data_IF_779852652782
#
_entry.id   IF_779852652782
#
_cell.length_a   1.000
_cell.length_b   1.000
_cell.length_c   1.000
_cell.angle_alpha   90.00
_cell.angle_beta   90.00
_cell.angle_gamma   90.00
#
_symmetry.space_group_name_H-M   'P 1'
#
loop_
_entity.id
_entity.type
_entity.pdbx_description
1 polymer ?
#
# COMPACT_ATOMS: atom_id res chain seq x y z
N UNK A 1 20.63 -6.02 -8.90
CA UNK A 1 19.69 -5.46 -8.19
C UNK A 1 19.18 -4.15 -9.25
N UNK A 2 19.56 -3.20 -9.76
CA UNK A 2 19.33 -2.16 -10.74
C UNK A 2 18.92 -2.38 -12.03
N UNK A 3 19.47 -3.73 -12.51
CA UNK A 3 19.26 -4.35 -13.87
C UNK A 3 17.83 -5.36 -13.83
N UNK A 4 17.12 -6.01 -12.67
CA UNK A 4 16.37 -6.53 -12.27
C UNK A 4 14.69 -5.71 -12.18
N UNK A 5 15.65 -4.28 -11.30
CA UNK A 5 14.37 -3.58 -11.15
C UNK A 5 13.92 -3.06 -12.77
N UNK A 6 14.43 -2.85 -13.82
CA UNK A 6 14.57 -2.02 -14.90
C UNK A 6 13.58 -3.30 -15.67
N UNK A 7 14.15 -4.39 -15.43
CA UNK A 7 13.60 -5.40 -16.73
C UNK A 7 12.47 -5.90 -15.91
N UNK A 8 12.11 -5.47 -14.73
CA UNK A 8 10.84 -5.29 -14.06
C UNK A 8 9.72 -4.51 -14.59
N UNK A 9 10.42 -3.59 -14.82
CA UNK A 9 9.48 -2.10 -15.04
C UNK A 9 9.16 -2.31 -16.44
N UNK A 10 10.27 -2.86 -17.40
CA UNK A 10 9.43 -3.46 -18.85
C UNK A 10 8.55 -4.33 -18.95
N UNK A 11 8.59 -5.27 -17.66
CA UNK A 11 7.60 -6.15 -17.74
C UNK A 11 6.23 -5.66 -17.12
N UNK A 12 5.94 -4.82 -16.19
CA UNK A 12 5.00 -4.57 -15.52
C UNK A 12 4.15 -3.15 -16.99
N UNK A 13 5.22 -2.75 -17.58
CA UNK A 13 4.60 -1.81 -19.14
C UNK A 13 4.05 -2.89 -19.94
N UNK A 14 4.57 -4.09 -20.18
CA UNK A 14 4.16 -4.76 -21.31
C UNK A 14 3.04 -5.60 -20.79
N UNK A 15 2.91 -5.96 -19.85
CA UNK A 15 1.56 -7.10 -19.44
C UNK A 15 0.52 -6.59 -18.83
N UNK A 16 0.56 -5.09 -18.58
CA UNK A 16 -0.37 -4.04 -18.10
C UNK A 16 -1.00 -4.78 -17.02
N UNK A 17 -0.57 -5.06 -15.82
CA UNK A 17 -0.93 -6.22 -14.71
C UNK A 17 -2.01 -5.60 -13.71
N UNK A 18 -2.13 -3.99 -14.39
CA UNK A 18 -3.69 -3.25 -13.57
C UNK A 18 -4.68 -3.22 -15.09
N UNK A 19 -4.56 -3.92 -15.86
CA UNK A 19 -5.23 -3.91 -17.21
C UNK A 19 -6.74 -4.38 -16.72
N UNK A 20 -7.01 -5.02 -15.87
CA UNK A 20 -8.51 -5.76 -15.22
C UNK A 20 -9.18 -4.98 -14.36
N UNK A 21 -8.28 -3.63 -14.33
CA UNK A 21 -8.76 -2.56 -13.19
C UNK A 21 -8.40 -1.99 -14.10
N UNK A 22 -8.50 -1.11 -14.80
CA UNK A 22 -8.21 -0.07 -15.54
C UNK A 22 -9.37 1.18 -15.53
N UNK A 23 -10.48 0.64 -15.90
CA UNK A 23 -11.56 1.55 -15.74
C UNK A 23 -12.24 1.94 -13.90
N UNK A 24 -11.40 1.65 -13.02
CA UNK A 24 -11.22 2.03 -11.65
C UNK A 24 -10.14 2.85 -11.47
N UNK A 25 -9.19 3.05 -12.08
CA UNK A 25 -7.96 3.71 -11.98
C UNK A 25 -8.26 5.04 -12.80
N UNK A 26 -7.70 6.56 -12.05
CA UNK A 26 -7.57 7.24 -12.80
C UNK A 26 -5.88 7.87 -12.97
N UNK A 27 -5.74 8.47 -14.04
CA UNK A 27 -4.23 8.62 -13.94
C UNK A 27 -4.28 10.14 -14.58
N UNK A 28 -3.32 11.24 -14.20
CA UNK A 28 -2.65 12.02 -14.15
C UNK A 28 -2.47 12.32 -16.36
N UNK A 29 -2.16 13.01 -16.79
CA UNK A 29 -1.29 13.87 -18.03
C UNK A 29 0.05 12.75 -18.15
N UNK A 30 0.57 13.40 -17.14
CA UNK A 30 1.78 12.61 -16.63
C UNK A 30 2.51 11.41 -16.54
N UNK A 31 0.89 10.60 -16.73
CA UNK A 31 0.60 8.78 -16.32
C UNK A 31 0.66 8.46 -14.86
N UNK A 32 0.64 9.34 -13.82
CA UNK A 32 1.10 9.14 -12.61
C UNK A 32 -0.81 9.06 -12.26
N UNK A 33 -0.66 7.62 -11.35
CA UNK A 33 -1.88 6.88 -10.46
C UNK A 33 -2.87 8.38 -9.48
N UNK A 34 -3.77 8.60 -9.84
CA UNK A 34 -4.32 9.22 -8.82
C UNK A 34 -4.72 8.25 -7.77
N UNK A 35 -4.74 9.24 -6.71
CA UNK A 35 -5.22 8.21 -4.94
C UNK A 35 -6.06 9.41 -4.34
N UNK A 36 -6.89 8.82 -3.59
CA UNK A 36 -8.02 9.13 -2.94
C UNK A 36 -7.65 8.91 -1.01
N UNK A 37 -7.41 9.90 -0.51
CA UNK A 37 -7.64 9.49 1.27
C UNK A 37 -8.73 10.49 2.05
N UNK A 38 -9.32 9.78 2.91
CA UNK A 38 -10.19 10.62 3.75
C UNK A 38 -9.32 10.61 5.34
N UNK A 39 -9.47 11.91 5.88
CA UNK A 39 -8.96 11.86 7.41
C UNK A 39 -9.84 12.91 8.14
N UNK A 40 -10.20 12.62 9.33
CA UNK A 40 -10.55 13.12 10.44
C UNK A 40 -9.46 14.60 10.61
N UNK A 41 -8.29 14.17 10.43
CA UNK A 41 -7.90 15.52 10.59
C UNK A 41 -7.73 16.58 9.48
N UNK A 42 -7.84 18.02 9.48
CA UNK A 42 -7.95 18.90 8.49
C UNK A 42 -6.12 19.15 7.87
N UNK A 43 -6.22 20.29 6.94
CA UNK A 43 -5.10 21.04 7.02
C UNK A 43 -3.77 20.09 6.96
N UNK A 44 -3.80 18.82 6.25
CA UNK A 44 -2.76 18.03 5.94
C UNK A 44 -2.26 17.97 4.61
N UNK A 45 -0.76 18.27 4.42
CA UNK A 45 -0.09 18.67 3.59
C UNK A 45 0.83 17.26 3.11
N UNK A 46 1.18 16.73 4.19
CA UNK A 46 2.09 15.16 4.07
C UNK A 46 1.28 14.25 4.82
N UNK A 47 0.91 13.20 3.80
CA UNK A 47 0.40 11.75 4.94
C UNK A 47 1.92 11.21 4.82
N UNK A 48 2.07 10.89 6.08
CA UNK A 48 3.64 10.03 7.02
C UNK A 48 2.89 8.83 7.49
N UNK A 49 3.15 7.56 7.44
CA UNK A 49 2.50 6.34 8.25
C UNK A 49 3.19 6.54 9.41
N UNK A 50 4.21 6.82 9.54
CA UNK A 50 4.44 6.92 10.92
C UNK A 50 4.05 7.97 12.21
N UNK A 51 2.93 8.91 11.58
CA UNK A 51 2.66 10.21 12.60
C UNK A 51 0.88 9.42 12.52
N UNK A 52 0.25 8.03 11.22
CA UNK A 52 -0.99 7.97 11.60
C UNK A 52 -0.78 6.73 12.49
N UNK A 53 0.35 5.36 12.64
CA UNK A 53 0.29 4.90 13.63
C UNK A 53 0.28 5.25 15.16
N UNK A 54 0.91 6.59 15.17
CA UNK A 54 0.68 6.96 16.09
C UNK A 54 -0.83 7.56 17.09
N UNK A 55 -1.47 7.91 15.96
CA UNK A 55 -2.63 8.26 15.62
C UNK A 55 -3.80 7.14 15.98
N UNK A 56 -3.48 6.01 15.39
CA UNK A 56 -4.07 4.68 15.72
C UNK A 56 -4.03 3.84 16.74
N UNK A 57 -3.00 4.58 18.12
CA UNK A 57 -3.52 3.34 19.40
C UNK A 57 -4.51 3.00 19.97
N UNK A 58 -5.46 3.39 19.46
CA UNK A 58 -6.78 2.61 19.92
C UNK A 58 -6.74 1.32 19.23
N UNK A 59 -6.91 1.22 18.69
CA UNK A 59 -7.07 -0.06 17.31
C UNK A 59 -5.83 -1.72 18.06
N UNK A 60 -4.96 -0.77 18.41
CA UNK A 60 -3.85 -1.77 18.84
C UNK A 60 -4.06 -2.87 20.41
N UNK A 61 -5.04 -3.70 20.25
CA UNK A 61 -4.94 -4.79 20.83
C UNK A 61 -4.25 -5.18 20.10
N UNK A 62 -3.29 -5.94 20.12
CA UNK A 62 -2.22 -6.96 19.71
C UNK A 62 -2.53 -8.47 18.79
N UNK A 63 -3.50 -8.65 19.14
CA UNK A 63 -4.40 -9.18 18.51
C UNK A 63 -5.11 -8.75 16.75
N UNK A 64 -5.24 -7.94 16.57
CA UNK A 64 -6.01 -7.25 15.75
C UNK A 64 -4.89 -6.40 14.69
N UNK A 65 -3.23 -6.70 14.87
CA UNK A 65 -2.70 -6.32 14.48
C UNK A 65 -1.95 -7.17 12.84
N UNK A 66 -2.99 -6.96 11.59
CA UNK A 66 -2.65 -7.42 10.77
C UNK A 66 -1.37 -6.81 9.64
N UNK A 67 -1.10 -6.34 10.01
CA UNK A 67 0.00 -5.09 10.07
C UNK A 67 1.78 -4.68 10.72
N UNK A 68 2.30 -5.09 10.84
CA UNK A 68 3.74 -5.00 11.46
C UNK A 68 4.42 -3.46 11.20
N UNK A 69 3.78 -3.10 9.77
CA UNK A 69 4.47 -1.76 10.02
C UNK A 69 3.15 -0.90 9.68
N UNK A 70 3.90 0.43 9.64
CA UNK A 70 2.98 1.56 9.71
C UNK A 70 2.23 1.73 8.56
N UNK A 71 1.46 2.06 7.40
CA UNK A 71 0.71 1.99 6.15
C UNK A 71 -0.15 3.34 6.52
N UNK A 72 -0.37 3.71 5.05
CA UNK A 72 -1.66 4.64 4.67
C UNK A 72 -2.45 4.02 3.76
N UNK A 73 -3.38 4.02 3.60
CA UNK A 73 -4.24 3.51 2.34
C UNK A 73 -5.37 4.10 1.87
N UNK A 74 -4.76 4.41 0.90
CA UNK A 74 -5.83 5.26 -0.18
C UNK A 74 -6.65 4.02 -1.45
N UNK A 75 -7.88 5.25 -1.78
CA UNK A 75 -8.77 4.47 -2.39
C UNK A 75 -8.45 5.05 -4.02
N UNK A 76 -8.55 4.56 -5.15
CA UNK A 76 -8.32 4.43 -6.44
C UNK A 76 -9.26 5.39 -7.07
N UNK A 77 -10.61 5.59 -6.71
CA UNK A 77 -11.62 6.30 -6.59
C UNK A 77 -12.85 6.72 -5.38
N UNK A 78 -12.58 8.88 -5.56
CA UNK A 78 -13.68 9.20 -4.45
C UNK A 78 -15.04 8.65 -4.69
N UNK A 79 -15.53 8.51 -3.25
CA UNK A 79 -16.65 7.71 -2.53
C UNK A 79 -16.39 6.15 -2.07
N UNK A 80 -15.19 5.70 -2.15
CA UNK A 80 -15.23 4.31 -2.20
C UNK A 80 -15.00 3.91 -1.05
N UNK A 81 -14.47 4.96 0.26
CA UNK A 81 -14.04 5.35 1.74
C UNK A 81 -15.40 4.40 2.51
N UNK A 82 -16.70 4.73 2.00
CA UNK A 82 -17.81 4.16 2.53
C UNK A 82 -17.94 2.70 2.24
N UNK A 83 -16.65 1.98 1.70
CA UNK A 83 -16.95 0.22 1.83
C UNK A 83 -15.97 -0.32 2.60
N UNK A 84 -16.94 -1.21 3.68
CA UNK A 84 -15.56 -1.87 4.04
C UNK A 84 -15.14 -1.50 5.64
N UNK A 85 -15.08 -0.51 5.78
CA UNK A 85 -14.45 0.06 7.60
C UNK A 85 -15.22 1.40 8.38
N UNK A 86 -16.76 1.69 7.51
CA UNK A 86 -17.78 2.13 8.22
C UNK A 86 -17.64 3.44 7.83
N UNK A 87 -18.03 4.36 7.69
CA UNK A 87 -18.45 5.91 7.17
C UNK A 87 -17.10 6.71 7.64
N UNK A 88 -15.89 6.90 6.80
CA UNK A 88 -14.75 7.66 6.97
C UNK A 88 -15.39 9.17 6.86
N UNK A 89 -15.87 9.48 7.86
CA UNK A 89 -15.99 11.49 7.79
C UNK A 89 -14.89 11.94 8.33
N UNK A 90 -14.59 13.81 6.85
CA UNK A 90 -13.67 14.14 6.66
C UNK A 90 -13.43 14.63 6.35
N UNK A 91 -12.55 15.46 5.96
CA UNK A 91 -11.68 16.19 4.75
C UNK A 91 -11.18 14.75 3.90
N UNK A 92 -11.45 15.29 2.11
CA UNK A 92 -10.40 14.69 1.25
C UNK A 92 -9.68 15.07 0.96
N UNK A 93 -8.60 14.54 0.18
CA UNK A 93 -7.19 14.73 -0.19
C UNK A 93 -6.52 13.48 -1.57
N UNK A 94 -6.81 14.38 -2.30
CA UNK A 94 -5.68 13.41 -3.39
C UNK A 94 -4.04 13.35 -3.24
N UNK A 95 -3.37 12.62 -4.07
CA UNK A 95 -2.16 12.49 -4.31
C UNK A 95 -1.91 11.70 -5.78
N UNK A 96 -0.68 11.71 -5.77
CA UNK A 96 -0.54 11.29 -7.07
C UNK A 96 1.23 10.49 -7.02
N UNK A 97 1.26 9.27 -7.99
CA UNK A 97 2.41 8.30 -7.12
C UNK A 97 2.35 7.67 -8.78
N UNK A 98 3.55 7.33 -8.86
CA UNK A 98 4.47 6.90 -10.33
C UNK A 98 3.76 5.06 -10.12
N UNK A 99 2.69 4.59 -10.80
CA UNK A 99 2.66 2.91 -10.35
C UNK A 99 3.03 2.32 -10.69
N UNK A 100 4.60 2.44 -11.10
CA UNK A 100 5.47 1.13 -11.25
C UNK A 100 6.48 1.12 -9.98
N UNK A 101 6.22 2.08 -9.02
CA UNK A 101 6.23 1.68 -7.56
C UNK A 101 5.89 1.09 -6.63
N UNK A 102 4.69 0.67 -7.29
CA UNK A 102 3.55 -0.37 -6.92
C UNK A 102 3.41 -1.63 -6.64
N UNK A 103 3.54 -2.53 -5.66
CA UNK A 103 4.22 -4.13 -6.32
C UNK A 103 2.12 -4.43 -6.15
N UNK A 104 1.66 -5.02 -7.79
CA UNK A 104 0.71 -5.54 -7.45
C UNK A 104 0.39 -7.22 -7.20
N UNK A 105 -0.01 -7.01 -5.55
CA UNK A 105 -0.06 -8.22 -4.42
C UNK A 105 -0.52 -9.19 -5.11
N UNK A 106 -1.59 -9.23 -5.62
CA UNK A 106 -2.62 -10.39 -6.36
C UNK A 106 -1.90 -11.34 -7.39
N UNK A 107 -1.12 -10.08 -8.36
CA UNK A 107 -0.69 -11.04 -9.33
C UNK A 107 1.27 -11.07 -9.06
N UNK A 108 1.51 -11.36 -8.27
CA UNK A 108 2.33 -11.84 -7.08
C UNK A 108 3.92 -11.94 -8.35
N UNK A 109 3.99 -11.30 -8.90
CA UNK A 109 5.01 -11.34 -10.12
C UNK A 109 6.51 -11.75 -9.61
N UNK A 110 7.28 -11.37 -8.13
CA UNK A 110 8.29 -12.38 -8.05
C UNK A 110 7.59 -13.22 -6.97
N UNK A 111 6.42 -13.55 -7.00
CA UNK A 111 6.64 -14.53 -5.57
C UNK A 111 6.80 -14.64 -4.69
N UNK A 112 6.68 -13.20 -3.85
CA UNK A 112 6.44 -13.15 -2.46
C UNK A 112 5.95 -13.54 -1.38
N UNK A 113 4.71 -14.16 -1.83
CA UNK A 113 3.84 -14.98 -1.08
C UNK A 113 4.31 -15.88 -1.09
N UNK A 114 5.35 -16.46 -1.44
CA UNK A 114 5.45 -17.85 -1.12
C UNK A 114 6.02 -18.83 0.07
N UNK A 115 6.25 -20.08 0.05
CA UNK A 115 6.39 -20.22 1.94
C UNK A 115 7.99 -20.51 1.93
N UNK A 116 8.48 -20.79 0.71
CA UNK A 116 10.14 -20.40 0.44
C UNK A 116 11.09 -19.03 1.00
N UNK A 117 9.90 -17.77 0.88
CA UNK A 117 10.35 -16.46 0.84
C UNK A 117 10.04 -16.51 2.57
N UNK A 118 9.77 -17.25 3.66
CA UNK A 118 9.37 -16.83 5.02
C UNK A 118 9.83 -16.80 6.00
N UNK A 119 11.24 -17.71 5.36
CA UNK A 119 12.99 -17.65 6.62
C UNK A 119 13.60 -16.53 5.65
N UNK A 120 13.15 -15.89 4.89
CA UNK A 120 13.91 -14.36 4.47
C UNK A 120 12.82 -13.25 5.30
N UNK A 121 11.90 -13.16 5.34
CA UNK A 121 10.77 -12.56 5.87
C UNK A 121 10.96 -12.09 7.68
N UNK A 122 11.43 -13.81 8.13
CA UNK A 122 11.61 -13.51 9.48
C UNK A 122 12.83 -12.82 9.75
N UNK A 123 13.83 -13.49 8.69
CA UNK A 123 15.18 -13.01 9.41
C UNK A 123 14.58 -10.70 9.06
N UNK A 124 14.73 -10.41 8.17
CA UNK A 124 14.30 -8.96 8.18
C UNK A 124 13.63 -8.64 9.26
N UNK A 125 12.02 -9.33 10.06
CA UNK A 125 11.77 -8.69 11.03
C UNK A 125 12.18 -8.78 12.23
N UNK A 126 13.66 -9.81 12.34
CA UNK A 126 14.23 -9.82 13.75
C UNK A 126 14.70 -8.80 13.41
N UNK A 127 15.95 -8.73 12.45
CA UNK A 127 17.35 -7.85 11.70
C UNK A 127 16.13 -6.29 11.96
N UNK A 128 15.55 -5.75 11.24
CA UNK A 128 14.69 -5.00 11.32
C UNK A 128 14.06 -4.04 12.30
N UNK A 129 12.98 -4.54 12.41
CA UNK A 129 12.22 -4.34 13.78
C UNK A 129 12.00 -5.27 15.06
N UNK A 130 12.97 -5.90 15.32
CA UNK A 130 13.69 -6.30 16.53
C UNK A 130 12.24 -7.53 16.70
N UNK A 131 11.26 -7.90 15.79
CA UNK A 131 10.22 -9.02 16.13
C UNK A 131 10.27 -10.37 16.26
N UNK A 132 10.07 -11.01 17.25
CA UNK A 132 10.77 -12.77 17.52
C UNK A 132 10.11 -13.74 16.50
N UNK A 133 10.37 -14.29 15.73
CA UNK A 133 10.20 -15.04 14.50
C UNK A 133 9.29 -16.45 14.68
N UNK A 134 8.84 -16.55 16.09
CA UNK A 134 7.66 -17.24 16.35
C UNK A 134 6.37 -16.53 15.77
N UNK A 135 5.87 -15.09 15.65
CA UNK A 135 5.06 -14.22 16.01
C UNK A 135 3.90 -15.12 14.17
N UNK A 136 3.00 -14.98 14.26
CA UNK A 136 2.22 -15.57 13.61
C UNK A 136 2.71 -14.49 12.14
N UNK A 137 2.77 -15.37 11.46
CA UNK A 137 2.87 -15.26 9.37
C UNK A 137 1.62 -14.41 8.85
N UNK A 138 1.66 -12.97 8.86
CA UNK A 138 0.90 -12.44 7.86
C UNK A 138 1.32 -12.53 6.57
N UNK A 139 0.45 -12.87 5.30
CA UNK A 139 0.46 -13.07 3.76
C UNK A 139 0.74 -11.63 3.39
N UNK A 140 0.23 -10.80 3.51
CA UNK A 140 0.20 -9.52 3.48
C UNK A 140 1.47 -8.95 3.71
N UNK A 141 1.66 -9.14 5.37
CA UNK A 141 2.31 -8.35 5.71
C UNK A 141 3.77 -8.56 5.03
N UNK A 142 3.76 -10.05 4.85
CA UNK A 142 5.34 -10.91 4.30
C UNK A 142 5.41 -10.16 2.87
N UNK A 143 4.44 -9.83 2.18
CA UNK A 143 4.64 -9.84 0.96
C UNK A 143 4.57 -7.95 0.56
N UNK A 144 4.22 -7.27 1.77
CA UNK A 144 4.63 -6.05 1.84
C UNK A 144 6.40 -5.84 2.36
N UNK A 145 6.47 -6.40 3.14
CA UNK A 145 8.05 -6.13 3.72
C UNK A 145 8.80 -6.55 2.52
N UNK A 146 8.46 -7.42 2.17
CA UNK A 146 9.49 -8.42 0.79
C UNK A 146 9.71 -7.57 -0.27
N UNK A 147 8.20 -6.83 -0.63
CA UNK A 147 8.32 -5.44 -2.09
C UNK A 147 9.04 -4.50 -1.54
N UNK A 148 9.53 -4.27 -0.05
CA UNK A 148 9.96 -2.85 0.10
C UNK A 148 11.01 -3.21 0.23
N UNK A 149 11.67 -4.34 0.79
CA UNK A 149 13.63 -4.96 0.68
C UNK A 149 13.55 -4.06 -1.15
N UNK A 150 12.79 -5.17 -2.07
CA UNK A 150 12.83 -4.72 -3.24
C UNK A 150 12.87 -3.88 -3.87
N UNK A 151 12.51 -2.28 -3.30
CA UNK A 151 12.58 -0.86 -3.73
C UNK A 151 11.22 -0.46 -4.39
N UNK A 152 9.95 -1.46 -3.96
CA UNK A 152 8.83 -0.43 -3.89
C UNK A 152 8.63 0.19 -2.74
N UNK A 153 7.54 1.17 -3.23
CA UNK A 153 6.84 2.20 -2.14
C UNK A 153 5.52 1.86 -1.66
N UNK A 154 5.02 1.00 -2.09
CA UNK A 154 3.94 0.50 -1.80
C UNK A 154 3.17 -0.95 -2.06
N UNK A 155 1.82 -1.05 -2.04
CA UNK A 155 1.64 -2.15 -2.93
C UNK A 155 -0.34 -1.59 -3.63
N UNK A 156 -0.59 -2.79 -4.32
CA UNK A 156 -1.75 -2.06 -4.47
C UNK A 156 -2.77 -3.72 -4.61
N UNK A 157 -4.07 -4.03 -4.21
CA UNK A 157 -4.31 -4.95 -4.13
C UNK A 157 -6.37 -4.82 -4.67
N UNK A 158 -6.92 -5.36 -4.99
CA UNK A 158 -8.34 -5.23 -5.12
C UNK A 158 -9.17 -5.75 -3.51
N UNK A 159 -9.78 -5.18 -2.92
CA UNK A 159 -10.70 -5.58 -1.84
C UNK A 159 -12.12 -6.36 -2.44
N UNK A 160 -12.73 -7.27 -1.44
CA UNK A 160 -13.90 -8.24 -1.85
C UNK A 160 -14.95 -7.33 -2.59
N UNK A 161 -14.72 -5.96 -2.83
CA UNK A 161 -16.33 -5.70 -3.39
C UNK A 161 -15.79 -4.62 -4.58
N UNK A 162 -14.69 -5.07 -5.46
CA UNK A 162 -14.32 -3.98 -6.81
C UNK A 162 -13.90 -3.11 -6.54
N UNK A 163 -13.20 -2.63 -5.47
CA UNK A 163 -12.60 -1.54 -5.00
C UNK A 163 -10.66 -1.82 -4.99
N UNK A 164 -10.17 -0.89 -5.78
CA UNK A 164 -8.80 -1.27 -5.48
C UNK A 164 -8.25 -0.14 -4.32
N UNK A 165 -7.55 -0.64 -3.61
CA UNK A 165 -6.80 0.01 -2.59
C UNK A 165 -5.06 -0.10 -2.60
N UNK A 166 -4.80 0.82 -2.32
CA UNK A 166 -3.15 1.42 -2.58
C UNK A 166 -2.82 1.57 -1.07
N UNK A 167 -1.46 1.09 -0.70
CA UNK A 167 -1.25 0.85 0.63
C UNK A 167 0.49 1.40 0.79
N UNK A 168 0.67 2.46 1.18
CA UNK A 168 2.32 2.88 0.95
C UNK A 168 2.95 2.97 1.97
N UNK A 169 4.15 3.01 2.44
CA UNK A 169 4.69 2.86 3.74
C UNK A 169 5.71 4.17 3.96
N UNK A 170 6.32 4.72 2.64
CA UNK A 170 6.81 5.86 2.24
C UNK A 170 5.83 7.23 2.78
N UNK A 171 6.21 8.22 3.58
CA UNK A 171 5.42 9.67 3.14
C UNK A 171 5.09 10.02 1.97
N UNK A 172 4.05 10.88 1.46
CA UNK A 172 3.49 11.34 0.66
C UNK A 172 3.05 13.00 0.47
N UNK A 173 3.18 13.95 -0.42
CA UNK A 173 2.06 14.99 -0.27
C UNK A 173 1.18 14.78 -0.85
N UNK A 174 0.29 15.54 -0.39
CA UNK A 174 -1.45 15.66 -0.80
C UNK A 174 -1.69 16.98 -0.61
N UNK A 175 -2.91 17.00 -1.60
CA UNK A 175 -4.01 18.06 -1.79
C UNK A 175 -5.13 17.95 -1.33
N UNK A 176 -5.37 18.98 -0.49
CA UNK A 176 -6.72 19.25 -0.35
C UNK A 176 -7.74 19.38 -1.52
N UNK A 177 -8.93 18.37 -1.24
CA UNK A 177 -10.00 18.63 -2.10
C UNK A 177 -10.77 20.16 -1.50
N UNK A 178 -11.31 20.26 -2.30
CA UNK A 178 -12.72 21.42 -2.49
C UNK A 178 -13.82 20.66 -2.10
N UNK A 179 -14.61 20.53 -1.36
CA UNK A 179 -15.68 19.77 -1.03
C UNK A 179 -16.75 20.77 -1.94
#
# INVERSE_FOLDING_TARGET
MKLLLENWKRFLLNENLLAPYESDLEYTEDGKLVLYHVSSTSDIETLDPAVAAQSTKSYTKAEYRTWDRPRIFFFTRLGQEDIGVGRIQGQAYKATIDPEVLYPIMQDPLKLSYPDRQEEYKKIREERDGMPSYYPINTYDMVATLAENEGFQGFIYPQEVGNLIVALWNPIGVEKLEQ
#
